data_IF_717095799869
#
_entry.id   IF_717095799869
#
_cell.length_a   1.000
_cell.length_b   1.000
_cell.length_c   1.000
_cell.angle_alpha   90.00
_cell.angle_beta   90.00
_cell.angle_gamma   90.00
#
_symmetry.space_group_name_H-M   'P 1'
#
loop_
_entity.id
_entity.type
_entity.pdbx_description
1 polymer ?
#
# COMPACT_ATOMS: atom_id res chain seq x y z
N UNK A 1 -11.16 22.35 6.23
CA UNK A 1 -11.74 20.83 6.13
C UNK A 1 -12.70 20.58 5.05
N UNK A 2 -12.25 20.57 3.92
CA UNK A 2 -13.11 21.53 2.82
C UNK A 2 -14.33 20.58 2.42
N UNK A 3 -14.10 19.42 1.91
CA UNK A 3 -15.18 18.10 2.00
C UNK A 3 -16.04 17.49 2.53
N UNK A 4 -15.59 17.38 4.40
CA UNK A 4 -16.19 16.56 4.79
C UNK A 4 -17.74 16.77 5.25
N UNK A 5 -17.50 18.59 5.57
CA UNK A 5 -19.22 18.90 5.89
C UNK A 5 -20.35 18.25 4.62
N UNK A 6 -19.67 17.84 3.19
CA UNK A 6 -20.52 17.31 2.66
C UNK A 6 -20.79 16.08 2.68
N UNK A 7 -20.31 15.54 3.46
CA UNK A 7 -20.31 13.99 3.55
C UNK A 7 -19.53 13.42 2.88
N UNK A 8 -18.48 14.27 1.90
CA UNK A 8 -16.98 13.47 0.82
C UNK A 8 -15.89 13.08 2.05
N UNK A 9 -15.84 11.60 1.67
CA UNK A 9 -14.48 11.30 2.42
C UNK A 9 -13.12 11.46 1.64
N UNK A 10 -11.68 11.37 2.22
CA UNK A 10 -10.93 11.94 1.14
C UNK A 10 -10.12 10.85 1.88
N UNK A 11 -9.82 9.56 1.55
CA UNK A 11 -8.23 8.41 2.00
C UNK A 11 -7.13 8.42 1.16
N UNK A 12 -5.93 8.15 1.52
CA UNK A 12 -5.27 7.15 0.46
C UNK A 12 -4.34 6.06 0.92
N UNK A 13 -4.22 5.56 -0.05
CA UNK A 13 -3.44 4.01 -0.10
C UNK A 13 -1.95 4.09 -0.41
N UNK A 14 -1.52 3.47 0.75
CA UNK A 14 0.21 3.62 0.39
C UNK A 14 0.61 2.04 0.46
N UNK A 15 0.62 1.63 -0.98
CA UNK A 15 0.57 0.41 -1.49
C UNK A 15 2.58 0.12 -1.40
N UNK A 16 2.11 -1.49 -1.41
CA UNK A 16 4.19 -1.76 -1.30
C UNK A 16 3.85 -2.08 -3.02
N UNK A 17 5.15 -2.14 -3.44
CA UNK A 17 5.46 -2.32 -4.82
C UNK A 17 5.04 -3.55 -5.83
N UNK A 18 4.20 -3.05 -6.56
CA UNK A 18 3.50 -4.29 -7.65
C UNK A 18 4.09 -3.55 -8.90
N UNK A 19 4.37 -4.36 -10.30
CA UNK A 19 4.63 -4.47 -10.76
C UNK A 19 3.55 -3.89 -12.15
N UNK A 20 3.73 -2.61 -12.69
CA UNK A 20 3.06 -1.62 -13.16
C UNK A 20 3.54 -0.94 -14.10
N UNK A 21 3.15 -0.55 -16.04
CA UNK A 21 3.47 -0.10 -16.48
C UNK A 21 4.19 1.27 -15.84
N UNK A 22 4.19 1.92 -15.39
CA UNK A 22 4.59 3.77 -14.04
C UNK A 22 5.78 2.76 -13.32
N UNK A 23 5.66 1.42 -13.22
CA UNK A 23 6.85 0.90 -12.19
C UNK A 23 8.00 0.70 -13.18
N UNK A 24 7.69 0.65 -14.38
CA UNK A 24 8.79 0.19 -15.42
C UNK A 24 10.06 1.04 -15.28
N UNK A 25 9.68 2.44 -15.47
CA UNK A 25 10.43 3.38 -15.35
C UNK A 25 11.17 3.73 -14.14
N UNK A 26 11.07 3.03 -12.78
CA UNK A 26 11.67 3.08 -12.05
C UNK A 26 13.19 2.57 -11.88
N UNK A 27 14.37 3.20 -11.60
CA UNK A 27 15.76 2.15 -11.96
C UNK A 27 16.10 1.06 -10.30
N UNK A 28 16.11 0.19 -10.65
CA UNK A 28 16.41 -1.18 -9.57
C UNK A 28 15.02 -1.84 -9.37
N UNK A 29 13.97 -0.86 -9.68
CA UNK A 29 12.50 -1.73 -9.23
C UNK A 29 12.57 -3.48 -8.99
N UNK A 30 13.01 -3.95 -9.72
CA UNK A 30 12.54 -5.65 -10.11
C UNK A 30 13.40 -6.24 -8.88
N UNK A 31 14.88 -5.14 -7.92
CA UNK A 31 15.72 -5.36 -7.18
C UNK A 31 14.87 -5.23 -5.72
N UNK A 32 14.46 -3.73 -5.76
CA UNK A 32 13.12 -3.62 -4.89
C UNK A 32 11.93 -5.04 -4.33
N UNK A 33 11.51 -5.22 -5.86
CA UNK A 33 10.53 -6.53 -5.34
C UNK A 33 10.65 -7.51 -5.16
N UNK A 34 12.23 -8.21 -5.21
CA UNK A 34 12.64 -9.18 -4.58
C UNK A 34 13.01 -8.72 -3.05
N UNK A 35 13.38 -7.86 -2.57
CA UNK A 35 13.79 -7.72 -1.37
C UNK A 35 12.66 -7.06 -0.55
N UNK A 36 11.55 -6.54 -0.98
CA UNK A 36 10.83 -6.43 -0.47
C UNK A 36 9.91 -7.60 -0.29
N UNK A 37 9.74 -8.39 -0.96
CA UNK A 37 9.01 -9.96 -0.71
C UNK A 37 9.85 -10.78 0.84
N UNK A 38 10.95 -10.63 0.60
CA UNK A 38 11.93 -11.50 1.59
C UNK A 38 12.31 -10.59 2.91
N UNK A 39 11.74 -9.62 2.94
CA UNK A 39 11.21 -8.88 4.21
C UNK A 39 10.20 -8.56 4.95
N UNK A 40 8.99 -8.60 4.00
CA UNK A 40 7.62 -8.16 4.25
C UNK A 40 7.31 -9.07 5.34
N UNK A 41 6.09 -9.07 6.62
CA UNK A 41 5.84 -9.94 7.37
C UNK A 41 5.31 -10.38 6.73
N UNK A 42 4.09 -11.01 5.68
CA UNK A 42 4.00 -12.06 5.21
C UNK A 42 4.24 -12.78 3.92
N UNK A 43 5.86 -12.37 3.67
CA UNK A 43 6.84 -12.98 2.67
C UNK A 43 6.38 -13.12 1.60
N UNK A 44 5.88 -11.65 1.03
CA UNK A 44 5.74 -12.03 -0.18
C UNK A 44 5.22 -9.71 -1.10
N UNK A 45 5.19 -9.38 -1.74
CA UNK A 45 4.79 -8.63 -2.65
C UNK A 45 3.56 -8.51 -2.41
N UNK A 46 2.60 -7.37 -2.57
CA UNK A 46 0.91 -6.89 -1.98
C UNK A 46 0.77 -7.30 -3.79
N UNK A 47 -0.40 -7.19 -4.14
CA UNK A 47 -1.03 -7.58 -5.43
C UNK A 47 -2.25 -6.57 -5.43
N UNK A 48 -2.54 -6.25 -7.10
CA UNK A 48 -3.59 -5.60 -7.25
C UNK A 48 -4.66 -5.81 -6.76
N UNK A 49 -5.08 -7.17 -6.16
CA UNK A 49 -6.64 -7.46 -5.62
C UNK A 49 -6.24 -7.18 -3.88
N UNK A 50 -5.00 -7.34 -3.02
CA UNK A 50 -4.83 -6.70 -1.86
C UNK A 50 -5.36 -5.06 -1.60
N UNK A 51 -4.80 -4.26 -2.80
CA UNK A 51 -4.85 -2.69 -3.08
C UNK A 51 -7.04 -2.60 -3.54
N UNK A 52 -6.98 -3.39 -4.51
CA UNK A 52 -8.43 -2.79 -5.31
C UNK A 52 -9.65 -3.20 -3.65
N UNK A 53 -9.22 -4.53 -3.13
CA UNK A 53 -10.18 -4.61 -2.57
C UNK A 53 -10.12 -3.23 -0.85
N UNK A 54 -8.89 -3.15 -0.50
CA UNK A 54 -8.93 -1.79 0.62
C UNK A 54 -9.64 -0.84 -0.25
N UNK A 55 -9.81 -0.33 -1.66
CA UNK A 55 -9.85 0.48 -2.08
C UNK A 55 -11.70 0.40 -2.05
N UNK A 56 -12.00 -0.69 -2.27
CA UNK A 56 -13.43 -0.98 -2.41
C UNK A 56 -14.20 -0.74 -0.62
N UNK A 57 -13.30 -1.66 0.11
CA UNK A 57 -13.79 -0.96 1.92
C UNK A 57 -13.51 0.52 1.57
N UNK A 58 -12.53 1.14 1.63
CA UNK A 58 -12.70 2.72 1.69
C UNK A 58 -13.42 3.62 1.02
N UNK A 59 -14.33 2.62 0.06
CA UNK A 59 -15.18 3.20 -1.13
C UNK A 59 -16.48 3.19 -0.78
N UNK A 60 -16.75 1.96 0.11
CA UNK A 60 -18.32 1.90 0.53
C UNK A 60 -18.32 2.03 2.43
N UNK A 61 -19.66 2.14 2.29
CA UNK A 61 -20.11 2.19 3.62
C UNK A 61 -19.69 1.65 5.03
N UNK A 62 -18.82 0.46 4.85
CA UNK A 62 -18.07 0.00 6.02
C UNK A 62 -16.94 0.80 6.50
N UNK A 63 -16.52 2.06 5.72
CA UNK A 63 -15.41 2.78 6.03
C UNK A 63 -16.13 4.20 6.37
N UNK A 64 -17.78 4.77 6.44
CA UNK A 64 -17.58 5.84 7.08
C UNK A 64 -17.34 6.64 7.56
N UNK A 65 -16.89 5.87 8.45
CA UNK A 65 -16.35 6.51 9.82
C UNK A 65 -14.46 7.11 9.39
N UNK A 66 -14.18 6.47 8.53
CA UNK A 66 -12.83 6.83 7.82
C UNK A 66 -12.29 8.09 6.82
N UNK A 67 -12.09 9.30 7.24
CA UNK A 67 -11.52 9.78 6.39
C UNK A 67 -10.25 10.58 7.03
N UNK A 68 -9.26 11.07 6.07
CA UNK A 68 -8.15 11.31 6.36
C UNK A 68 -6.63 10.84 6.43
N UNK A 69 -7.11 9.61 6.18
CA UNK A 69 -5.98 7.96 6.68
C UNK A 69 -5.39 8.06 5.68
N UNK A 70 -4.24 7.55 5.32
CA UNK A 70 -3.39 6.76 5.14
C UNK A 70 -3.49 5.64 5.37
N UNK A 71 -3.73 4.43 4.65
CA UNK A 71 -3.89 3.02 4.56
C UNK A 71 -2.94 1.95 3.77
N UNK A 72 -1.97 1.51 5.00
CA UNK A 72 -0.64 0.74 4.26
C UNK A 72 -1.05 -0.10 3.77
N UNK A 73 -0.98 -0.73 2.63
CA UNK A 73 -1.23 -2.13 1.97
C UNK A 73 0.03 -2.74 1.28
N UNK A 74 0.71 -3.02 1.98
CA UNK A 74 2.38 -3.31 1.67
C UNK A 74 3.18 -4.61 2.42
N UNK A 75 2.14 -5.52 2.99
CA UNK A 75 2.54 -6.73 3.48
C UNK A 75 3.39 -6.25 4.82
N UNK A 76 2.98 -5.07 5.58
CA UNK A 76 3.91 -4.99 6.74
C UNK A 76 5.29 -4.09 6.83
N UNK A 77 5.35 -3.61 5.29
CA UNK A 77 7.08 -3.00 5.05
C UNK A 77 7.69 -2.10 5.73
N UNK A 78 6.35 -1.44 5.80
CA UNK A 78 6.98 0.05 6.97
C UNK A 78 6.97 -0.19 7.61
N UNK A 79 6.46 -0.95 8.74
CA UNK A 79 6.80 -1.23 10.00
C UNK A 79 8.31 -1.88 10.34
N UNK A 80 8.90 -2.32 9.47
CA UNK A 80 10.07 -2.58 9.41
C UNK A 80 11.26 -1.33 9.88
N UNK A 81 11.91 -1.48 10.40
CA UNK A 81 12.94 -1.03 10.54
C UNK A 81 14.51 -1.45 10.22
N UNK A 82 15.50 -1.06 10.32
CA UNK A 82 16.50 -1.86 9.65
C UNK A 82 16.22 -3.31 8.74
N UNK A 83 16.40 -3.51 7.71
CA UNK A 83 16.46 -4.32 7.09
C UNK A 83 17.95 -4.82 6.82
N UNK A 84 18.47 -5.89 7.29
CA UNK A 84 19.76 -6.04 7.28
C UNK A 84 19.71 -7.64 6.09
N UNK A 85 20.37 -7.71 4.96
CA UNK A 85 20.72 -9.41 3.96
C UNK A 85 21.67 -9.84 4.90
N UNK A 86 21.01 -10.70 5.38
CA UNK A 86 22.40 -11.98 6.37
C UNK A 86 22.57 -12.47 4.94
N UNK A 87 23.94 -12.27 4.63
CA UNK A 87 24.60 -13.35 3.68
C UNK A 87 25.42 -14.35 4.09
#
# INVERSE_FOLDING_TARGET
ADLGPQGIRVNAISAGPIKTLAAAGVSGFRGLLKHVASKTSIRRNVTIEDVGNTAAFLSSDLASGITGETIYVDGGYRNLGMTFDMK
#
